data_IF_954564752368
#
_entry.id   IF_954564752368
#
_cell.length_a   1.000
_cell.length_b   1.000
_cell.length_c   1.000
_cell.angle_alpha   90.00
_cell.angle_beta   90.00
_cell.angle_gamma   90.00
#
_symmetry.space_group_name_H-M   'P 1'
#
loop_
_entity.id
_entity.type
_entity.pdbx_description
1 polymer ?
#
# COMPACT_ATOMS: atom_id res chain seq x y z
N UNK A 1 8.48 -9.27 17.55
CA UNK A 1 8.39 -7.86 18.24
C UNK A 1 6.62 -8.04 18.28
N UNK A 2 6.48 -8.32 19.44
CA UNK A 2 4.90 -8.03 19.15
C UNK A 2 5.26 -6.53 19.73
N UNK A 3 3.93 -5.51 18.80
CA UNK A 3 3.55 -4.77 19.33
C UNK A 3 2.82 -5.06 20.09
N UNK A 4 2.64 -4.79 21.45
CA UNK A 4 1.09 -4.54 22.36
C UNK A 4 0.73 -3.20 21.97
N UNK A 5 -0.43 -3.12 20.88
CA UNK A 5 -0.55 -2.10 20.82
C UNK A 5 -1.95 -2.23 21.86
N UNK A 6 -1.97 -1.07 22.22
CA UNK A 6 -2.82 -0.73 23.80
C UNK A 6 -3.81 -0.73 23.14
N UNK A 7 -5.00 -1.46 23.46
CA UNK A 7 -6.49 -1.73 22.90
C UNK A 7 -7.25 -0.43 23.22
N UNK A 8 -8.19 -0.20 22.75
CA UNK A 8 -9.16 1.44 23.01
C UNK A 8 -9.60 0.38 23.51
N UNK A 9 -9.87 0.77 24.70
CA UNK A 9 -11.12 0.58 25.23
C UNK A 9 -12.61 1.23 25.83
N UNK A 10 -12.59 1.89 25.21
CA UNK A 10 -13.62 3.13 25.44
C UNK A 10 -14.17 3.63 23.52
N UNK A 11 -15.16 3.38 23.10
CA UNK A 11 -15.36 4.10 21.91
C UNK A 11 -16.36 5.70 22.39
N UNK A 12 -16.19 6.30 21.36
CA UNK A 12 -16.88 7.49 21.26
C UNK A 12 -18.48 7.72 22.18
N UNK A 13 -19.03 7.08 21.66
CA UNK A 13 -20.24 6.09 21.88
C UNK A 13 -20.28 5.90 23.59
N UNK A 14 -19.53 5.14 24.09
CA UNK A 14 -19.36 4.67 25.32
C UNK A 14 -19.35 6.03 26.07
N UNK A 15 -18.53 6.66 25.50
CA UNK A 15 -18.05 7.83 26.63
C UNK A 15 -19.52 8.85 26.37
N UNK A 16 -19.89 9.05 25.37
CA UNK A 16 -21.34 9.80 25.58
C UNK A 16 -22.54 9.08 26.50
N UNK A 17 -22.52 7.57 26.53
CA UNK A 17 -23.50 6.74 27.46
C UNK A 17 -23.13 6.69 29.14
N UNK A 18 -21.94 7.41 29.36
CA UNK A 18 -20.87 7.11 30.72
C UNK A 18 -21.89 8.16 31.57
N UNK A 19 -22.22 7.49 32.46
CA UNK A 19 -22.64 8.08 33.87
C UNK A 19 -22.12 8.42 34.86
N UNK A 20 -21.67 9.03 35.22
CA UNK A 20 -21.04 9.48 36.84
C UNK A 20 -22.24 9.38 38.02
N UNK A 21 -21.39 8.53 39.24
CA UNK A 21 -21.67 9.23 40.35
C UNK A 21 -21.45 10.13 40.87
N UNK A 22 -22.69 10.82 41.49
CA UNK A 22 -22.73 12.21 42.48
C UNK A 22 -21.87 12.11 43.96
N UNK A 23 -20.97 13.16 44.21
CA UNK A 23 -20.05 13.12 45.42
C UNK A 23 -20.58 14.44 46.02
N UNK A 24 -20.47 14.91 47.13
CA UNK A 24 -20.47 15.90 47.18
C UNK A 24 -19.92 17.05 47.43
N UNK A 25 -18.57 16.82 46.97
CA UNK A 25 -17.40 17.46 46.58
C UNK A 25 -16.98 17.03 45.16
N UNK A 26 -17.76 16.75 44.37
CA UNK A 26 -17.38 16.47 43.05
C UNK A 26 -18.08 17.41 41.87
N UNK A 27 -16.83 17.05 40.60
CA UNK A 27 -16.45 17.91 39.33
C UNK A 27 -18.48 18.60 39.20
N UNK A 28 -18.44 19.88 38.45
CA UNK A 28 -19.66 20.04 37.84
C UNK A 28 -19.85 19.48 36.74
N UNK A 29 -21.35 18.81 37.11
CA UNK A 29 -21.71 17.91 35.26
C UNK A 29 -21.31 18.44 34.25
N UNK A 30 -21.91 19.91 34.28
CA UNK A 30 -22.07 20.47 32.78
C UNK A 30 -20.45 21.05 32.68
N UNK A 31 -19.21 21.39 33.33
CA UNK A 31 -18.12 21.28 32.91
C UNK A 31 -17.72 19.96 32.01
N UNK A 32 -17.97 18.95 32.73
CA UNK A 32 -17.59 17.57 32.75
C UNK A 32 -18.03 16.89 31.38
N UNK A 33 -19.28 17.70 30.82
CA UNK A 33 -20.20 17.06 30.26
C UNK A 33 -19.53 18.04 28.99
N UNK A 34 -19.15 19.11 28.92
CA UNK A 34 -18.34 20.64 27.83
C UNK A 34 -17.21 19.57 27.52
N UNK A 35 -16.55 19.16 28.45
CA UNK A 35 -15.00 18.22 28.23
C UNK A 35 -14.85 17.24 27.51
N UNK A 36 -15.75 16.56 27.97
CA UNK A 36 -16.50 15.38 27.33
C UNK A 36 -16.87 14.76 26.28
N UNK A 37 -17.78 16.00 25.32
CA UNK A 37 -18.19 16.14 24.23
C UNK A 37 -17.18 16.93 23.14
N UNK A 38 -15.87 17.32 23.55
CA UNK A 38 -14.56 17.84 23.39
C UNK A 38 -14.11 16.38 23.10
N UNK A 39 -13.40 15.62 24.05
CA UNK A 39 -13.43 13.83 23.73
C UNK A 39 -13.57 13.14 23.17
N UNK A 40 -15.18 13.38 22.61
CA UNK A 40 -15.83 12.59 21.79
C UNK A 40 -15.43 12.93 20.61
N UNK A 41 -15.26 14.17 20.17
CA UNK A 41 -15.04 14.52 19.07
C UNK A 41 -13.90 13.99 18.41
N UNK A 42 -12.84 14.12 19.82
CA UNK A 42 -11.29 13.71 19.43
C UNK A 42 -11.58 12.18 19.30
N UNK A 43 -11.83 11.27 19.75
CA UNK A 43 -12.47 9.76 19.56
C UNK A 43 -13.02 9.46 17.95
N UNK A 44 -13.59 10.48 17.45
CA UNK A 44 -14.55 10.05 16.24
C UNK A 44 -13.39 9.96 15.38
N UNK A 45 -12.60 11.76 15.76
CA UNK A 45 -11.79 12.33 15.13
C UNK A 45 -10.24 10.79 14.39
N UNK A 46 -10.14 10.62 15.93
CA UNK A 46 -8.87 9.42 15.47
C UNK A 46 -9.61 8.10 15.20
N UNK A 47 -10.98 7.56 15.26
CA UNK A 47 -11.37 6.36 14.66
C UNK A 47 -11.29 6.54 12.80
N UNK A 48 -11.97 7.64 12.88
CA UNK A 48 -11.94 7.85 11.51
C UNK A 48 -10.63 8.06 10.69
N UNK A 49 -9.24 8.52 11.42
CA UNK A 49 -8.12 8.44 10.90
C UNK A 49 -7.64 6.81 10.86
N UNK A 50 -7.24 6.53 12.04
CA UNK A 50 -7.19 5.11 12.07
C UNK A 50 -7.76 3.94 10.98
N UNK A 51 -9.22 4.19 10.48
CA UNK A 51 -9.66 3.55 9.29
C UNK A 51 -9.58 3.91 8.30
N UNK A 52 -8.63 5.48 7.76
CA UNK A 52 -8.39 6.25 6.45
C UNK A 52 -6.78 5.75 6.48
N UNK A 53 -5.86 5.18 7.31
CA UNK A 53 -5.16 5.39 7.58
C UNK A 53 -4.56 3.32 7.75
N UNK A 54 -5.71 2.20 7.69
CA UNK A 54 -5.81 0.97 7.48
C UNK A 54 -5.84 0.76 5.97
N UNK A 55 -7.33 1.40 5.69
CA UNK A 55 -7.39 1.36 4.32
C UNK A 55 -6.20 1.79 3.07
N UNK A 56 -5.50 2.40 3.06
CA UNK A 56 -4.55 3.19 2.54
C UNK A 56 -3.26 2.12 2.65
N UNK A 57 -2.85 1.62 3.66
CA UNK A 57 -2.06 0.07 4.50
C UNK A 57 -2.53 -0.49 3.14
N UNK A 58 -3.98 -1.07 3.12
CA UNK A 58 -4.38 -2.40 2.89
C UNK A 58 -4.09 -2.38 1.11
N UNK A 59 -4.52 -0.75 0.65
CA UNK A 59 -4.14 -0.77 -0.61
C UNK A 59 -2.68 -0.40 -1.46
N UNK A 60 -1.59 0.18 -0.56
CA UNK A 60 -0.62 -0.12 -0.42
C UNK A 60 0.48 -1.30 -0.66
N UNK A 61 -0.15 -2.15 0.35
CA UNK A 61 0.04 -3.84 -0.21
C UNK A 61 -0.19 -4.46 -0.91
N UNK A 62 -2.12 -4.46 -1.20
CA UNK A 62 -2.27 -4.53 -2.63
C UNK A 62 -1.37 -4.25 -4.04
N UNK A 63 -1.14 -3.07 -4.19
CA UNK A 63 -0.41 -3.16 -5.08
C UNK A 63 1.14 -2.94 -5.12
N UNK A 64 1.67 -3.18 -3.85
CA UNK A 64 2.70 -4.01 -3.93
C UNK A 64 2.86 -5.50 -4.93
N UNK A 65 1.89 -6.42 -4.25
CA UNK A 65 1.18 -7.45 -4.05
C UNK A 65 1.07 -7.98 -5.76
N UNK A 66 0.39 -7.01 -6.35
CA UNK A 66 0.06 -7.01 -7.73
C UNK A 66 1.51 -6.52 -8.66
N UNK A 67 2.41 -5.93 -8.33
CA UNK A 67 3.81 -5.66 -9.11
C UNK A 67 4.33 -6.88 -9.56
N UNK A 68 4.75 -7.45 -10.41
CA UNK A 68 5.05 -8.43 -11.13
C UNK A 68 6.55 -8.00 -10.52
N UNK A 69 7.09 -9.12 -9.38
CA UNK A 69 8.25 -9.37 -9.54
C UNK A 69 8.93 -9.45 -10.95
N UNK A 70 9.83 -8.68 -11.31
CA UNK A 70 10.83 -8.53 -12.49
C UNK A 70 11.72 -9.24 -11.33
N UNK A 71 12.18 -11.00 -11.31
CA UNK A 71 13.23 -11.70 -11.44
C UNK A 71 14.30 -11.18 -12.10
N UNK A 72 15.46 -10.86 -11.25
CA UNK A 72 16.51 -10.72 -12.25
C UNK A 72 16.99 -11.76 -12.67
N UNK A 73 16.55 -12.33 -14.18
CA UNK A 73 16.73 -13.45 -14.68
C UNK A 73 18.52 -13.79 -14.80
N UNK A 74 18.51 -14.96 -14.26
CA UNK A 74 20.17 -14.76 -14.52
C UNK A 74 20.14 -15.38 -15.70
N UNK A 75 21.40 -15.13 -16.41
CA UNK A 75 21.57 -15.42 -17.94
C UNK A 75 22.18 -16.56 -17.73
N UNK A 76 21.67 -17.74 -17.54
CA UNK A 76 22.50 -18.94 -18.16
C UNK A 76 21.85 -19.50 -19.07
N UNK A 77 22.47 -19.27 -20.33
CA UNK A 77 22.30 -20.05 -21.69
C UNK A 77 21.94 -21.06 -22.25
N UNK A 78 20.92 -21.51 -22.38
CA UNK A 78 20.59 -22.07 -23.89
C UNK A 78 19.35 -22.23 -24.65
N UNK A 79 19.82 -22.74 -25.73
CA UNK A 79 18.52 -22.52 -26.51
C UNK A 79 17.48 -23.58 -26.88
N UNK A 80 16.25 -24.02 -26.64
CA UNK A 80 15.11 -24.47 -27.43
C UNK A 80 13.45 -24.03 -27.34
N UNK A 81 12.96 -23.57 -28.32
CA UNK A 81 11.76 -23.91 -29.20
C UNK A 81 10.38 -23.91 -28.60
N UNK A 82 9.66 -23.07 -29.27
CA UNK A 82 8.22 -23.81 -29.42
C UNK A 82 7.10 -23.34 -28.37
N UNK A 83 6.29 -22.40 -29.23
CA UNK A 83 4.92 -22.26 -29.37
C UNK A 83 3.83 -22.31 -27.93
N UNK A 84 3.59 -20.68 -27.84
CA UNK A 84 2.43 -20.48 -27.14
C UNK A 84 1.78 -19.11 -28.08
N UNK A 85 0.79 -19.29 -28.62
CA UNK A 85 -0.25 -17.98 -28.64
C UNK A 85 -0.64 -17.51 -27.73
N UNK A 86 -0.14 -16.08 -27.43
CA UNK A 86 -0.49 -15.75 -25.72
C UNK A 86 -0.41 -14.40 -26.14
N UNK A 87 -1.47 -13.57 -25.94
CA UNK A 87 -1.66 -12.05 -26.64
C UNK A 87 -0.43 -11.36 -25.47
N UNK A 88 0.86 -10.84 -26.59
CA UNK A 88 1.86 -9.88 -26.68
C UNK A 88 1.32 -9.14 -25.64
N UNK A 89 2.11 -8.96 -24.46
CA UNK A 89 1.86 -7.96 -23.63
C UNK A 89 3.30 -6.91 -24.00
N UNK A 90 2.79 -5.54 -23.18
CA UNK A 90 3.92 -4.67 -23.75
C UNK A 90 5.28 -5.27 -23.51
N UNK A 91 5.35 -5.92 -22.41
CA UNK A 91 7.10 -5.95 -22.22
C UNK A 91 7.61 -7.26 -23.49
N UNK A 92 6.91 -7.88 -24.01
CA UNK A 92 6.85 -9.07 -25.60
C UNK A 92 7.16 -8.25 -26.32
N UNK A 93 6.91 -7.01 -26.82
CA UNK A 93 6.59 -6.24 -27.67
C UNK A 93 8.34 -5.26 -27.59
N UNK A 94 8.58 -4.94 -26.03
CA UNK A 94 10.09 -4.14 -26.36
C UNK A 94 11.11 -5.19 -26.29
N UNK A 95 11.01 -6.69 -25.67
CA UNK A 95 12.10 -7.16 -25.95
C UNK A 95 12.67 -7.97 -27.31
N UNK A 96 10.89 -8.02 -28.08
CA UNK A 96 11.29 -7.93 -29.75
C UNK A 96 11.86 -7.12 -30.21
N UNK A 97 11.37 -6.03 -29.94
CA UNK A 97 11.54 -4.72 -30.77
C UNK A 97 13.60 -4.56 -30.55
N UNK A 98 13.68 -4.41 -29.37
CA UNK A 98 15.19 -4.59 -28.85
C UNK A 98 16.29 -5.80 -29.44
N UNK A 99 15.60 -7.16 -29.81
CA UNK A 99 16.20 -7.82 -30.49
C UNK A 99 15.97 -7.30 -31.75
N UNK A 100 15.10 -7.06 -32.75
CA UNK A 100 15.29 -6.20 -34.05
C UNK A 100 15.86 -5.21 -34.13
N UNK A 101 16.40 -4.16 -33.21
CA UNK A 101 17.17 -3.28 -33.44
C UNK A 101 18.45 -3.60 -33.64
N UNK A 102 18.98 -4.92 -32.69
CA UNK A 102 19.86 -5.34 -32.47
C UNK A 102 20.44 -6.11 -33.37
N UNK A 103 19.64 -6.91 -34.47
CA UNK A 103 19.89 -7.76 -35.43
C UNK A 103 19.66 -6.65 -36.48
N UNK A 104 19.31 -6.08 -36.81
CA UNK A 104 19.20 -4.69 -37.74
C UNK A 104 20.17 -3.79 -37.93
N UNK A 105 20.18 -3.27 -36.62
CA UNK A 105 21.43 -2.49 -36.32
C UNK A 105 22.88 -2.79 -36.10
N UNK A 106 22.91 -3.94 -35.24
CA UNK A 106 24.13 -4.63 -35.09
C UNK A 106 25.12 -5.49 -36.01
N UNK A 107 24.15 -5.72 -37.35
CA UNK A 107 25.27 -5.69 -37.98
C UNK A 107 25.79 -4.25 -39.00
N UNK A 108 24.93 -3.35 -38.89
CA UNK A 108 25.43 -1.71 -39.40
C UNK A 108 26.64 -1.13 -38.67
N UNK A 109 26.79 -1.40 -37.41
CA UNK A 109 27.78 -0.72 -36.32
C UNK A 109 28.70 -1.15 -36.88
N UNK A 110 28.93 -2.94 -37.46
CA UNK A 110 30.09 -3.35 -37.53
C UNK A 110 31.02 -3.12 -39.21
N UNK A 111 29.75 -2.41 -39.91
CA UNK A 111 30.34 -2.44 -41.60
C UNK A 111 30.71 -1.02 -41.60
N UNK A 112 29.87 -0.02 -40.48
CA UNK A 112 30.36 1.44 -41.04
C UNK A 112 31.75 1.99 -40.01
N UNK A 113 32.03 0.91 -39.23
CA UNK A 113 33.50 0.76 -38.82
C UNK A 113 34.67 0.99 -39.32
N UNK A 114 35.08 0.20 -40.30
CA UNK A 114 35.92 0.10 -41.25
C UNK A 114 35.52 1.00 -42.59
N UNK A 115 35.68 2.42 -42.38
CA UNK A 115 36.16 3.50 -43.36
C UNK A 115 36.57 4.54 -42.63
#
# INVERSE_FOLDING_TARGET
>A
MERDMASIIFTAKDIFEQDFGREVRGYSKAEVDEFLDDVIKDYETYAALVKSLRLEVAELKEQLANKPQVEPVSVTSEPTELGSTTSMTNFDILKRLNRLEKEVFGKQIVENSDF
#
